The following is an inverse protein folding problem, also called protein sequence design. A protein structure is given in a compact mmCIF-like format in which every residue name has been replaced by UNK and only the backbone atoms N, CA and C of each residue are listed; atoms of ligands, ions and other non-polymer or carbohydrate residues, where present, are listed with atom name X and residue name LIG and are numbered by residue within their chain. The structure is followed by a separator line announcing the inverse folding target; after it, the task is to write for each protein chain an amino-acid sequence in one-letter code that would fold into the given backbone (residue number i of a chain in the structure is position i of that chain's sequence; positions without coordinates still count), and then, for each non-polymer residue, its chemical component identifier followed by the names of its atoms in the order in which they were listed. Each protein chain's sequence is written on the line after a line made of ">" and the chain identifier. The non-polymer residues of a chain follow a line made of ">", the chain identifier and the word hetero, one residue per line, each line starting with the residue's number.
data_IF_855547490872
#
_entry.id   IF_855547490872
#
_cell.length_a   1.000
_cell.length_b   1.000
_cell.length_c   1.000
_cell.angle_alpha   90.00
_cell.angle_beta   90.00
_cell.angle_gamma   90.00
#
_symmetry.space_group_name_H-M   'P 1'
#
loop_
_entity.id
_entity.type
_entity.pdbx_description
1 polymer ?
#
# COMPACT_ATOMS: atom_id res chain seq x y z
N UNK A 1 -1.67 -59.51 20.80
CA UNK A 1 -2.74 -59.35 20.95
C UNK A 1 -2.66 -57.94 20.85
N UNK A 2 -3.39 -57.16 20.06
CA UNK A 2 -3.44 -56.17 19.69
C UNK A 2 -4.63 -54.95 20.45
N UNK A 3 -4.02 -54.24 21.02
CA UNK A 3 -5.48 -53.09 21.86
C UNK A 3 -6.26 -52.03 20.74
N UNK A 4 -7.68 -52.41 20.62
CA UNK A 4 -8.50 -51.66 20.24
C UNK A 4 -8.61 -50.09 20.77
N UNK A 5 -8.56 -49.48 20.54
CA UNK A 5 -8.59 -47.93 20.46
C UNK A 5 -10.13 -47.70 20.74
N UNK A 6 -11.20 -47.24 20.98
CA UNK A 6 -12.08 -47.22 20.83
C UNK A 6 -12.46 -45.96 20.37
N UNK A 7 -13.40 -45.44 19.53
CA UNK A 7 -13.77 -43.87 19.58
C UNK A 7 -15.59 -43.79 20.13
N UNK A 8 -15.62 -43.13 20.78
CA UNK A 8 -16.27 -42.67 21.79
C UNK A 8 -17.04 -41.15 20.82
N UNK A 9 -18.22 -41.59 19.97
CA UNK A 9 -18.93 -40.12 19.34
C UNK A 9 -19.60 -39.45 20.33
N UNK A 10 -19.54 -38.38 20.18
CA UNK A 10 -20.17 -37.11 20.97
C UNK A 10 -21.59 -36.74 20.56
N UNK A 11 -22.60 -37.24 21.62
CA UNK A 11 -24.00 -37.15 21.14
C UNK A 11 -24.54 -36.05 20.50
N UNK A 12 -25.49 -35.79 20.16
CA UNK A 12 -26.22 -34.28 19.34
C UNK A 12 -26.51 -33.42 20.61
N UNK A 13 -27.03 -32.43 20.64
CA UNK A 13 -26.98 -30.90 22.00
C UNK A 13 -28.39 -30.55 20.85
N UNK A 14 -28.98 -30.51 21.40
CA UNK A 14 -31.04 -30.33 20.97
C UNK A 14 -30.73 -28.32 20.62
N UNK A 15 -31.27 -28.19 19.70
CA UNK A 15 -31.87 -27.06 19.28
C UNK A 15 -32.71 -26.41 19.90
N UNK A 16 -32.44 -25.39 20.51
CA UNK A 16 -33.71 -24.70 22.03
C UNK A 16 -34.10 -23.71 20.86
N UNK A 17 -35.18 -23.20 20.69
CA UNK A 17 -35.85 -21.96 20.06
C UNK A 17 -35.83 -20.95 20.87
N UNK A 18 -34.83 -19.93 21.38
CA UNK A 18 -34.99 -18.63 21.35
C UNK A 18 -35.28 -17.45 21.13
N UNK A 19 -36.68 -16.67 21.42
CA UNK A 19 -36.99 -15.45 21.44
C UNK A 19 -36.19 -14.65 20.67
N UNK A 20 -36.25 -13.75 19.94
CA UNK A 20 -35.66 -12.19 19.78
C UNK A 20 -35.93 -11.11 20.65
N UNK A 21 -34.03 -11.34 21.29
CA UNK A 21 -34.29 -9.67 22.21
C UNK A 21 -33.51 -9.08 21.94
N UNK A 22 -34.30 -8.08 21.77
CA UNK A 22 -34.42 -6.11 21.62
C UNK A 22 -33.05 -5.80 21.43
N UNK A 23 -32.57 -4.94 20.31
CA UNK A 23 -32.04 -3.58 20.02
C UNK A 23 -31.01 -3.32 21.25
N UNK A 24 -29.36 -3.86 20.73
CA UNK A 24 -28.25 -3.38 21.19
C UNK A 24 -28.37 -2.09 20.77
N UNK A 25 -28.09 -1.11 21.89
CA UNK A 25 -27.36 0.41 21.12
C UNK A 25 -25.98 -0.15 21.11
N UNK A 26 -25.62 -0.34 20.20
CA UNK A 26 -24.15 0.37 20.12
C UNK A 26 -23.34 1.82 20.21
N UNK A 27 -22.81 1.86 21.27
CA UNK A 27 -22.48 3.09 21.51
C UNK A 27 -21.08 3.35 20.91
N UNK A 28 -20.67 3.61 19.82
CA UNK A 28 -19.66 3.69 19.14
C UNK A 28 -18.61 4.45 19.75
N UNK A 29 -17.74 3.95 19.72
CA UNK A 29 -16.62 4.78 20.07
C UNK A 29 -16.06 5.10 18.42
N UNK A 30 -16.10 6.52 18.20
CA UNK A 30 -15.92 6.93 16.59
C UNK A 30 -14.57 6.59 16.24
N UNK A 31 -14.26 5.64 15.49
CA UNK A 31 -12.85 5.64 14.87
C UNK A 31 -12.18 7.04 14.28
N UNK A 32 -11.22 8.10 15.15
CA UNK A 32 -10.42 8.57 14.47
C UNK A 32 -10.30 9.25 13.15
N UNK A 33 -10.07 8.03 12.26
CA UNK A 33 -10.03 7.78 11.29
C UNK A 33 -11.15 8.63 9.98
N UNK A 34 -12.85 8.35 10.59
CA UNK A 34 -13.89 8.86 10.05
C UNK A 34 -14.11 10.80 9.96
N UNK A 35 -13.02 11.29 11.47
CA UNK A 35 -13.70 12.99 11.45
C UNK A 35 -12.80 13.83 10.23
N UNK A 36 -11.67 13.01 9.50
CA UNK A 36 -11.56 13.67 8.25
C UNK A 36 -12.07 14.17 6.73
N UNK A 37 -13.37 13.23 6.65
CA UNK A 37 -14.02 12.92 5.92
C UNK A 37 -15.10 13.97 5.62
N UNK A 38 -15.78 14.57 7.27
CA UNK A 38 -16.82 14.98 7.89
C UNK A 38 -16.73 16.09 7.65
N UNK A 39 -15.46 16.85 7.44
CA UNK A 39 -15.13 18.62 7.64
C UNK A 39 -15.42 19.18 6.68
N UNK A 40 -15.72 18.34 5.33
CA UNK A 40 -15.21 18.89 4.28
C UNK A 40 -16.75 19.02 3.53
N UNK A 41 -17.90 18.90 4.18
CA UNK A 41 -19.02 18.74 3.48
C UNK A 41 -20.15 20.03 3.73
N UNK A 42 -20.24 20.82 4.93
CA UNK A 42 -21.07 21.67 5.18
C UNK A 42 -20.54 22.61 5.01
N UNK A 43 -20.75 23.83 4.08
CA UNK A 43 -20.66 25.09 3.90
C UNK A 43 -21.83 25.20 2.25
N UNK A 44 -23.26 24.42 2.31
CA UNK A 44 -24.18 24.96 1.46
C UNK A 44 -25.39 25.85 2.54
N UNK A 45 -24.81 27.05 2.42
CA UNK A 45 -25.58 28.34 2.63
C UNK A 45 -26.66 28.53 1.42
N UNK A 46 -28.16 28.10 2.17
CA UNK A 46 -29.22 28.42 0.63
C UNK A 46 -29.44 29.73 1.46
N UNK A 47 -29.02 30.55 0.10
CA UNK A 47 -29.42 31.72 0.07
C UNK A 47 -30.50 31.56 -0.99
N UNK A 48 -31.74 32.45 -0.71
CA UNK A 48 -32.92 32.49 -1.18
C UNK A 48 -32.72 33.36 -2.62
N UNK A 49 -33.29 32.18 -3.82
CA UNK A 49 -33.05 33.17 -5.38
C UNK A 49 -33.60 33.97 -5.48
N UNK A 50 -33.56 35.29 -5.71
CA UNK A 50 -33.81 36.73 -6.29
C UNK A 50 -33.51 36.31 -8.03
N UNK A 51 -34.88 36.58 -9.05
CA UNK A 51 -34.39 35.91 -9.91
C UNK A 51 -34.46 37.44 -10.60
N UNK A 52 -32.62 37.81 -11.25
CA UNK A 52 -32.36 38.39 -11.78
C UNK A 52 -31.10 38.56 -12.07
N UNK A 53 -30.07 37.81 -12.49
CA UNK A 53 -28.82 38.89 -13.39
C UNK A 53 -27.88 37.32 -13.65
N UNK A 54 -28.23 37.13 -15.19
CA UNK A 54 -27.22 36.33 -15.46
C UNK A 54 -25.57 36.38 -15.54
N UNK A 55 -24.90 35.58 -15.35
CA UNK A 55 -22.98 35.67 -15.34
C UNK A 55 -22.40 36.02 -14.13
N UNK A 56 -22.25 35.07 -14.20
CA UNK A 56 -20.56 34.45 -13.08
C UNK A 56 -21.27 33.68 -12.10
N UNK A 57 -21.39 32.36 -12.36
CA UNK A 57 -21.41 31.32 -11.64
C UNK A 57 -19.39 31.23 -11.84
N UNK A 58 -18.53 31.50 -10.76
CA UNK A 58 -17.40 31.16 -10.91
C UNK A 58 -17.82 29.66 -9.76
N UNK A 59 -17.25 28.85 -10.43
CA UNK A 59 -17.58 27.42 -10.40
C UNK A 59 -16.08 27.43 -9.74
N UNK A 60 -16.31 27.19 -8.22
CA UNK A 60 -15.35 26.75 -7.51
C UNK A 60 -14.87 25.32 -7.51
N UNK A 61 -13.94 25.53 -8.41
CA UNK A 61 -12.98 24.35 -8.38
C UNK A 61 -12.52 23.88 -7.49
N UNK A 62 -12.68 23.10 -6.68
CA UNK A 62 -11.94 22.08 -5.68
C UNK A 62 -10.42 22.38 -6.41
N UNK A 63 -9.49 22.82 -5.70
CA UNK A 63 -8.31 22.82 -6.35
C UNK A 63 -7.74 21.96 -4.94
N UNK A 64 -6.91 20.77 -5.98
CA UNK A 64 -6.81 19.49 -5.47
C UNK A 64 -4.68 19.58 -5.75
N UNK A 65 -4.55 19.30 -4.57
CA UNK A 65 -2.81 19.83 -4.67
C UNK A 65 -1.87 18.58 -4.03
N UNK A 66 -0.77 18.43 -5.06
CA UNK A 66 0.31 16.93 -4.38
C UNK A 66 1.54 18.23 -4.01
N UNK A 67 1.12 18.42 -2.63
CA UNK A 67 2.12 19.04 -1.91
C UNK A 67 1.85 20.91 -2.53
N UNK A 68 2.58 21.30 -2.56
CA UNK A 68 2.26 22.91 -2.97
C UNK A 68 2.07 22.46 -4.95
N UNK A 69 1.68 21.75 -5.16
CA UNK A 69 1.75 21.77 -7.00
C UNK A 69 -0.09 21.32 -7.22
N UNK A 70 -0.38 22.45 -8.01
CA UNK A 70 -1.85 22.11 -8.18
C UNK A 70 -2.06 20.77 -9.28
N UNK A 71 -2.79 20.14 -9.04
CA UNK A 71 -3.58 18.70 -9.78
C UNK A 71 -4.69 18.91 -9.93
N UNK A 72 -4.90 18.04 -11.49
CA UNK A 72 -6.48 17.75 -11.81
C UNK A 72 -7.31 16.92 -10.73
N UNK A 73 -8.29 16.75 -10.26
CA UNK A 73 -9.49 15.70 -9.75
C UNK A 73 -9.08 14.53 -9.74
N UNK A 74 -9.07 14.08 -11.23
CA UNK A 74 -8.75 12.69 -12.22
C UNK A 74 -7.07 12.30 -11.31
N UNK A 75 -6.25 13.52 -11.50
CA UNK A 75 -5.22 13.14 -10.69
C UNK A 75 -5.09 12.51 -9.46
N UNK A 76 -5.56 13.59 -8.80
CA UNK A 76 -5.83 13.69 -7.50
C UNK A 76 -6.56 12.13 -6.66
N UNK A 77 -7.59 11.70 -7.63
CA UNK A 77 -7.93 10.61 -7.21
C UNK A 77 -7.36 9.08 -7.57
N UNK A 78 -6.55 9.45 -8.72
CA UNK A 78 -5.21 8.06 -9.43
C UNK A 78 -4.12 8.32 -8.06
N UNK A 79 -3.93 9.62 -7.45
CA UNK A 79 -2.89 9.28 -6.88
C UNK A 79 -3.15 8.78 -5.66
N UNK A 80 -4.21 8.74 -4.65
CA UNK A 80 -4.79 8.33 -3.90
C UNK A 80 -5.18 6.68 -4.03
N UNK A 81 -5.39 6.29 -5.30
CA UNK A 81 -5.23 4.82 -5.88
C UNK A 81 -3.86 4.23 -5.59
N UNK A 82 -2.67 5.06 -6.42
CA UNK A 82 -1.31 4.79 -6.18
C UNK A 82 -0.89 4.34 -4.61
N UNK A 83 -1.09 5.51 -4.05
CA UNK A 83 -0.89 4.82 -1.89
C UNK A 83 -1.23 4.20 -2.06
N UNK A 84 -2.70 4.49 -1.89
CA UNK A 84 -2.84 2.67 -1.12
C UNK A 84 -2.57 1.69 -1.92
N UNK A 85 -2.39 1.38 -3.14
CA UNK A 85 -1.87 0.01 -3.92
C UNK A 85 -0.41 -0.25 -3.11
N UNK A 86 0.36 0.84 -3.23
CA UNK A 86 2.14 0.83 -3.04
C UNK A 86 2.62 1.38 -1.71
N UNK A 87 2.14 2.25 -1.05
CA UNK A 87 2.44 2.32 0.27
C UNK A 87 2.83 1.41 1.51
N UNK A 88 2.04 0.19 1.38
CA UNK A 88 3.06 -0.51 2.19
C UNK A 88 3.56 -1.85 1.64
N UNK A 89 3.92 -1.71 0.31
CA UNK A 89 5.11 -2.51 -0.19
C UNK A 89 6.47 -1.83 0.08
N UNK A 90 6.02 -0.24 -0.33
CA UNK A 90 7.66 0.81 -0.39
C UNK A 90 7.85 0.66 1.21
N UNK A 91 7.25 0.40 2.11
CA UNK A 91 7.66 0.88 3.80
C UNK A 91 7.85 -0.61 3.73
N UNK A 92 7.83 -1.95 3.20
CA UNK A 92 8.37 -3.07 3.76
C UNK A 92 9.58 -3.04 2.64
N UNK A 93 10.00 -2.32 2.05
CA UNK A 93 11.27 -2.14 0.97
C UNK A 93 12.33 -1.54 2.03
N UNK A 94 11.52 -0.45 2.35
CA UNK A 94 12.20 0.72 3.13
C UNK A 94 12.57 -0.33 4.62
N UNK A 95 11.82 -0.80 5.65
CA UNK A 95 12.12 -1.48 6.55
C UNK A 95 12.53 -2.60 6.85
N UNK A 96 13.29 -3.62 5.72
CA UNK A 96 13.44 -5.01 5.53
C UNK A 96 14.73 -4.67 4.82
N UNK A 97 15.45 -4.96 5.55
CA UNK A 97 17.24 -5.57 4.82
C UNK A 97 17.01 -6.73 4.32
N UNK A 98 17.13 -7.10 2.73
CA UNK A 98 16.77 -8.05 2.08
C UNK A 98 18.26 -8.94 1.87
N UNK A 99 18.95 -7.91 2.47
CA UNK A 99 20.43 -9.03 3.02
C UNK A 99 20.90 -9.76 4.02
N UNK A 100 20.02 -9.43 4.97
CA UNK A 100 20.16 -9.86 6.13
C UNK A 100 19.12 -10.62 7.11
N UNK A 101 17.69 -10.04 6.20
CA UNK A 101 16.28 -11.00 7.31
C UNK A 101 15.64 -11.40 6.34
N UNK A 102 14.88 -11.87 6.75
CA UNK A 102 13.88 -12.95 6.15
C UNK A 102 12.90 -12.12 5.26
N UNK A 103 12.63 -12.27 3.68
CA UNK A 103 12.30 -11.71 2.48
C UNK A 103 10.99 -12.42 2.45
N UNK A 104 10.10 -11.93 2.42
CA UNK A 104 8.61 -12.47 2.10
C UNK A 104 8.26 -12.96 0.93
N UNK A 105 7.91 -14.03 0.63
CA UNK A 105 8.23 -15.25 -0.65
C UNK A 105 7.46 -14.66 -1.88
N UNK A 106 6.32 -14.03 -1.04
CA UNK A 106 5.12 -13.29 -2.31
C UNK A 106 5.30 -12.10 -2.51
N UNK A 107 6.29 -11.14 -1.61
CA UNK A 107 6.73 -9.87 -2.64
C UNK A 107 6.77 -9.69 -3.75
N UNK A 108 7.69 -10.22 -4.65
CA UNK A 108 8.08 -10.14 -5.62
C UNK A 108 6.63 -10.48 -6.91
N UNK A 109 5.78 -11.71 -6.41
CA UNK A 109 4.40 -11.83 -6.75
C UNK A 109 3.62 -10.26 -6.88
N UNK A 110 3.30 -9.77 -6.06
CA UNK A 110 2.72 -8.58 -4.98
C UNK A 110 2.81 -7.41 -6.05
N UNK A 111 4.25 -6.85 -5.97
CA UNK A 111 4.62 -6.07 -7.22
C UNK A 111 4.18 -6.28 -8.47
N UNK A 112 4.38 -7.40 -8.84
CA UNK A 112 4.58 -8.00 -10.40
C UNK A 112 3.27 -8.00 -10.75
N UNK A 113 1.87 -8.79 -9.85
CA UNK A 113 0.64 -8.50 -9.93
C UNK A 113 0.23 -7.05 -9.94
N UNK A 114 -0.03 -6.26 -9.22
CA UNK A 114 0.05 -4.96 -9.07
C UNK A 114 -0.04 -3.94 -10.22
N UNK A 115 1.68 -4.05 -10.83
CA UNK A 115 2.05 -3.49 -12.11
C UNK A 115 1.00 -4.17 -13.39
N UNK A 116 1.33 -5.30 -13.57
CA UNK A 116 0.24 -6.24 -15.03
C UNK A 116 -1.29 -5.80 -14.77
N UNK A 117 -1.50 -5.55 -14.34
CA UNK A 117 -3.53 -5.88 -13.58
C UNK A 117 -3.84 -4.50 -13.43
N UNK A 118 -2.94 -3.71 -12.85
CA UNK A 118 -3.89 -2.63 -12.67
C UNK A 118 -3.07 -1.52 -13.12
N UNK A 119 -1.61 -1.30 -13.34
CA UNK A 119 -0.75 -0.01 -13.13
C UNK A 119 -0.15 0.29 -14.74
N UNK A 120 -0.32 -0.48 -15.50
CA UNK A 120 0.45 -0.89 -16.74
C UNK A 120 -0.48 0.02 -17.90
N UNK A 121 -2.06 0.30 -17.40
CA UNK A 121 -2.81 0.19 -18.30
C UNK A 121 -2.70 1.88 -18.28
N UNK A 122 -3.19 2.51 -20.05
CA UNK A 122 -3.31 4.29 -19.76
C UNK A 122 -3.97 4.99 -18.90
N UNK A 123 -5.68 4.07 -18.54
CA UNK A 123 -6.45 4.66 -18.07
C UNK A 123 -5.59 4.93 -16.54
N UNK A 124 -4.33 4.70 -15.98
CA UNK A 124 -3.81 4.81 -14.87
C UNK A 124 -2.67 5.54 -14.88
N UNK A 125 -2.76 6.71 -16.42
CA UNK A 125 -1.50 7.34 -16.58
C UNK A 125 -1.87 8.51 -15.68
N UNK A 126 -1.10 8.97 -15.08
CA UNK A 126 -1.35 10.73 -14.94
C UNK A 126 -1.04 11.46 -15.87
N UNK A 127 -2.41 12.70 -15.66
CA UNK A 127 -1.91 13.83 -17.29
C UNK A 127 -0.98 14.62 -16.79
N UNK A 128 -0.67 15.03 -15.08
CA UNK A 128 0.68 15.24 -14.39
C UNK A 128 1.50 14.84 -14.90
N UNK A 129 2.53 15.42 -15.57
CA UNK A 129 4.24 14.83 -16.42
C UNK A 129 4.68 14.73 -15.14
N UNK A 130 4.79 15.45 -13.67
CA UNK A 130 5.63 15.23 -12.75
C UNK A 130 5.42 14.07 -11.65
N UNK A 131 3.93 13.82 -11.52
CA UNK A 131 3.30 12.62 -11.04
C UNK A 131 3.24 11.20 -11.96
N UNK A 132 3.19 11.69 -13.59
CA UNK A 132 4.04 10.06 -14.11
C UNK A 132 5.49 9.62 -14.10
N UNK A 133 6.15 11.14 -14.27
CA UNK A 133 7.69 10.65 -13.81
C UNK A 133 7.68 10.20 -12.47
N UNK A 134 7.45 10.16 -11.34
CA UNK A 134 7.55 9.76 -10.11
C UNK A 134 6.59 8.33 -9.91
N UNK A 135 5.59 7.80 -10.65
CA UNK A 135 4.68 6.63 -10.38
C UNK A 135 5.82 5.77 -11.58
N UNK A 136 6.51 6.24 -12.62
CA UNK A 136 7.76 5.37 -13.82
C UNK A 136 8.95 5.01 -12.84
N UNK A 137 8.98 6.23 -12.02
CA UNK A 137 10.43 5.77 -11.10
C UNK A 137 9.81 4.82 -9.78
N UNK A 138 8.76 4.96 -9.36
CA UNK A 138 8.57 4.08 -8.30
C UNK A 138 8.52 2.94 -8.91
N UNK A 139 7.81 2.20 -9.87
CA UNK A 139 7.30 1.23 -10.86
C UNK A 139 8.36 0.44 -11.27
N UNK A 140 9.73 1.05 -11.66
CA UNK A 140 10.65 0.83 -12.26
C UNK A 140 11.87 0.71 -10.91
N UNK A 141 12.01 0.95 -10.03
CA UNK A 141 12.30 0.96 -8.89
C UNK A 141 12.19 -0.18 -8.09
N UNK A 142 10.88 -0.83 -8.13
CA UNK A 142 10.69 -1.94 -7.03
C UNK A 142 10.45 -3.13 -8.82
N UNK A 143 10.51 -3.05 -9.58
CA UNK A 143 10.99 -4.29 -10.34
C UNK A 143 12.14 -4.11 -10.60
N UNK A 144 13.24 -3.28 -10.46
CA UNK A 144 14.89 -3.77 -9.93
C UNK A 144 14.81 -4.55 -8.93
N UNK A 145 13.87 -3.63 -7.94
CA UNK A 145 14.27 -4.80 -6.52
C UNK A 145 13.79 -6.26 -6.47
N UNK A 146 12.88 -6.58 -7.18
CA UNK A 146 12.01 -7.96 -7.37
C UNK A 146 13.54 -8.65 -8.51
N UNK A 147 13.90 -8.27 -9.01
CA UNK A 147 15.49 -9.34 -9.72
C UNK A 147 16.23 -9.43 -8.64
N UNK A 148 16.30 -8.71 -7.50
CA UNK A 148 17.15 -9.37 -6.19
C UNK A 148 16.43 -10.37 -5.34
N UNK A 149 15.19 -10.40 -5.08
CA UNK A 149 14.58 -11.18 -4.67
C UNK A 149 13.57 -12.35 -5.63
N UNK A 150 15.27 -12.75 -5.75
CA UNK A 150 14.77 -13.83 -7.05
C UNK A 150 15.25 -15.06 -6.67
N UNK A 151 14.93 -15.99 -7.33
CA UNK A 151 15.89 -17.80 -6.77
C UNK A 151 16.96 -17.77 -7.65
N UNK A 152 18.02 -16.60 -8.45
CA UNK A 152 19.10 -16.79 -8.08
C UNK A 152 19.96 -15.97 -6.76
N UNK A 153 19.57 -15.23 -6.21
CA UNK A 153 20.37 -14.92 -4.53
C UNK A 153 19.37 -15.16 -3.61
N UNK A 154 18.22 -15.86 -3.60
CA UNK A 154 17.32 -16.05 -2.54
C UNK A 154 16.95 -17.56 -2.67
N UNK A 155 16.64 -18.04 -1.42
CA UNK A 155 16.52 -19.60 -1.19
C UNK A 155 15.29 -19.48 -0.34
N UNK A 156 14.29 -21.00 -0.83
CA UNK A 156 13.55 -21.12 0.42
C UNK A 156 14.17 -21.50 2.04
N UNK A 157 13.59 -21.07 3.15
CA UNK A 157 14.04 -21.30 4.39
C UNK A 157 13.30 -21.79 4.59
N UNK A 158 12.57 -23.46 4.85
CA UNK A 158 11.72 -24.25 5.29
C UNK A 158 11.13 -23.72 6.72
N UNK A 159 11.92 -23.55 7.63
CA UNK A 159 11.45 -23.28 9.33
C UNK A 159 11.01 -21.82 9.40
N UNK A 160 10.78 -20.70 8.16
CA UNK A 160 10.05 -19.73 8.27
C UNK A 160 9.37 -19.49 7.24
N UNK A 161 8.74 -20.52 6.69
CA UNK A 161 8.34 -20.17 5.29
C UNK A 161 8.59 -18.81 4.35
N UNK A 162 9.72 -18.24 4.69
CA UNK A 162 10.11 -17.23 4.10
C UNK A 162 11.45 -17.41 2.99
N UNK A 163 11.76 -16.13 2.52
CA UNK A 163 12.84 -16.55 1.75
C UNK A 163 14.20 -15.65 2.51
N UNK A 164 15.42 -16.82 2.17
CA UNK A 164 16.64 -15.97 2.90
C UNK A 164 18.21 -15.98 1.39
N UNK A 165 18.55 -14.95 2.13
CA UNK A 165 20.02 -14.73 0.70
C UNK A 165 20.87 -15.90 1.02
N UNK A 166 21.47 -17.07 -0.78
CA UNK A 166 22.09 -18.12 -0.55
C UNK A 166 23.60 -17.43 0.04
N UNK A 167 24.39 -18.08 0.85
CA UNK A 167 25.49 -17.96 1.73
C UNK A 167 25.82 -19.03 2.28
N UNK A 168 25.87 -20.53 1.12
CA UNK A 168 26.27 -21.23 1.74
C UNK A 168 27.49 -22.07 0.93
N UNK A 169 28.13 -21.04 0.50
CA UNK A 169 29.75 -20.77 -0.72
C UNK A 169 29.87 -19.79 -0.74
N UNK A 170 31.65 -20.40 -0.33
CA UNK A 170 32.44 -18.96 -0.85
C UNK A 170 31.89 -17.89 -2.06
N UNK A 171 31.42 -18.53 -3.21
CA UNK A 171 31.14 -17.98 -4.27
C UNK A 171 29.72 -17.19 -4.17
N UNK A 172 29.02 -17.62 -3.48
CA UNK A 172 27.55 -17.21 -2.67
C UNK A 172 28.07 -15.56 -1.74
N UNK A 173 28.61 -15.70 -1.15
CA UNK A 173 29.43 -14.77 -0.10
C UNK A 173 29.68 -13.74 -1.06
N UNK A 174 30.42 -14.14 -1.80
CA UNK A 174 31.22 -12.97 -2.78
C UNK A 174 30.11 -12.28 -3.64
N UNK A 175 29.25 -12.94 -4.05
CA UNK A 175 28.05 -12.43 -4.51
C UNK A 175 27.02 -11.30 -3.58
N UNK A 176 26.94 -11.72 -2.42
CA UNK A 176 26.19 -11.22 -1.26
C UNK A 176 26.91 -9.54 -1.11
N UNK A 177 28.27 -9.62 -0.82
CA UNK A 177 29.19 -8.79 -0.71
C UNK A 177 29.27 -7.52 -1.64
N UNK A 178 29.51 -8.29 -3.29
CA UNK A 178 29.43 -6.76 -4.34
C UNK A 178 28.36 -6.60 -4.94
N UNK A 179 27.30 -7.63 -4.97
CA UNK A 179 26.61 -7.70 -5.81
C UNK A 179 25.06 -7.15 -5.18
N UNK A 180 24.40 -7.91 -4.50
CA UNK A 180 23.52 -8.42 -4.21
C UNK A 180 23.55 -6.96 -2.88
N UNK A 181 24.12 -6.77 -1.77
CA UNK A 181 24.01 -5.87 -1.00
C UNK A 181 24.31 -4.78 -1.31
N UNK A 182 24.84 -3.67 -2.08
CA UNK A 182 25.49 -2.68 -2.23
C UNK A 182 23.74 -2.33 -3.09
N UNK A 183 23.39 -3.22 -3.86
CA UNK A 183 22.43 -2.96 -5.01
C UNK A 183 21.20 -3.00 -4.22
N UNK A 184 20.72 -4.00 -3.21
CA UNK A 184 19.42 -3.57 -2.84
C UNK A 184 19.44 -2.78 -1.57
N UNK A 185 20.29 -2.24 -1.18
CA UNK A 185 20.53 -0.90 0.13
C UNK A 185 20.58 0.26 -0.83
N UNK A 186 21.23 0.21 -2.28
CA UNK A 186 20.83 1.56 -3.42
C UNK A 186 19.36 1.62 -3.74
N UNK A 187 18.75 0.09 -4.14
CA UNK A 187 17.41 0.21 -4.47
C UNK A 187 16.96 1.06 -3.17
N UNK A 188 16.81 0.44 -1.81
CA UNK A 188 15.99 0.68 -0.77
C UNK A 188 16.05 2.43 -0.47
N UNK A 189 17.37 2.86 -0.28
CA UNK A 189 17.32 4.03 -0.34
C UNK A 189 16.40 4.98 -1.37
N UNK A 190 16.75 4.91 -2.25
CA UNK A 190 15.95 5.47 -3.75
C UNK A 190 14.41 5.05 -3.40
N UNK A 191 13.87 3.91 -2.90
CA UNK A 191 12.31 3.98 -2.68
C UNK A 191 12.25 4.87 -1.12
N UNK A 192 13.21 5.32 -0.48
CA UNK A 192 12.55 5.96 0.97
C UNK A 192 12.91 7.28 0.00
N UNK A 193 13.63 7.49 -0.63
CA UNK A 193 13.62 9.25 -1.06
C UNK A 193 11.95 9.28 -2.22
N UNK A 194 11.89 8.30 -2.77
CA UNK A 194 10.15 8.24 -3.64
C UNK A 194 9.04 8.32 -3.28
N UNK A 195 9.10 7.66 -2.01
CA UNK A 195 8.15 7.48 -0.65
C UNK A 195 7.96 9.07 0.00
N UNK A 196 9.00 9.42 0.36
CA UNK A 196 8.96 11.05 0.26
C UNK A 196 8.71 12.17 -0.71
N UNK A 197 8.86 12.09 -1.85
CA UNK A 197 8.50 12.50 -3.11
C UNK A 197 6.86 12.35 -2.73
N UNK A 198 6.52 10.93 -2.48
CA UNK A 198 5.27 10.63 -3.04
C UNK A 198 4.32 11.26 -1.93
N UNK A 199 4.92 11.78 -0.62
CA UNK A 199 4.07 12.14 0.42
C UNK A 199 4.49 13.46 0.87
N UNK A 200 4.62 14.42 0.27
CA UNK A 200 5.21 15.78 0.47
C UNK A 200 4.52 16.26 1.63
N UNK A 201 3.61 16.49 1.67
CA UNK A 201 2.75 17.16 3.01
C UNK A 201 3.29 16.73 4.49
N UNK A 202 3.41 14.96 4.67
CA UNK A 202 3.56 14.38 5.64
C UNK A 202 4.90 14.96 5.99
N UNK A 203 5.81 15.39 4.92
CA UNK A 203 7.04 15.38 5.77
C UNK A 203 7.07 16.78 5.44
N UNK A 204 6.89 17.97 5.44
CA UNK A 204 7.15 19.19 5.50
C UNK A 204 7.27 20.20 6.65
N UNK A 205 6.99 19.44 7.52
CA UNK A 205 7.13 20.08 8.95
C UNK A 205 8.72 19.32 9.48
N UNK A 206 9.66 18.52 8.86
CA UNK A 206 11.09 18.17 9.40
C UNK A 206 11.60 19.01 9.16
N UNK A 207 11.58 20.16 8.49
CA UNK A 207 12.91 20.68 7.46
C UNK A 207 12.61 22.42 8.62
N UNK A 208 12.22 22.59 9.36
CA UNK A 208 11.86 24.20 9.96
C UNK A 208 13.06 23.95 11.07
#
# INVERSE_FOLDING_TARGET
>A
MPNELQFTTPSALDISTGTPVSSVQQTGEKNVYANHVETMNIIVQEKSIDSSTTKNQSVYQDSYFWGSVPISFEDYQLLEDFKNDYAKIMEYCINTDFASELVDINFSDNVTILYKDKWRFKSKDFKSSDLRKLKNKILKTLNELTYYVSPEFLRYHEASGMLIFKNQSWEEGCRLRDDFQPNSLRLRQTIADLYVELYPDEFADENV
#
